data_IF_786674912443
#
_entry.id   IF_786674912443
#
_cell.length_a   1.000
_cell.length_b   1.000
_cell.length_c   1.000
_cell.angle_alpha   90.00
_cell.angle_beta   90.00
_cell.angle_gamma   90.00
#
_symmetry.space_group_name_H-M   'P 1'
#
loop_
_entity.id
_entity.type
_entity.pdbx_description
1 polymer ?
#
# COMPACT_ATOMS: atom_id res chain seq x y z
N UNK A 1 14.46 -21.84 -32.74
CA UNK A 1 13.81 -20.00 -32.58
C UNK A 1 14.11 -19.67 -31.60
N UNK A 2 14.05 -18.35 -30.86
CA UNK A 2 14.74 -18.14 -29.73
C UNK A 2 13.52 -17.73 -29.16
N UNK A 3 13.14 -17.87 -27.41
CA UNK A 3 12.45 -18.16 -26.64
C UNK A 3 11.87 -16.63 -26.42
N UNK A 4 10.41 -16.18 -25.83
CA UNK A 4 9.98 -14.81 -25.62
C UNK A 4 11.04 -14.63 -24.47
N UNK A 5 11.18 -15.73 -23.53
CA UNK A 5 12.16 -15.85 -22.42
C UNK A 5 13.41 -14.84 -22.65
N UNK A 6 13.96 -15.70 -23.77
CA UNK A 6 15.03 -14.92 -24.52
C UNK A 6 15.09 -13.59 -24.86
N UNK A 7 14.27 -13.13 -25.30
CA UNK A 7 14.00 -11.81 -25.78
C UNK A 7 13.73 -11.09 -24.48
N UNK A 8 13.51 -11.04 -23.91
CA UNK A 8 13.26 -10.27 -22.29
C UNK A 8 14.21 -9.87 -21.48
N UNK A 9 15.29 -10.95 -21.71
CA UNK A 9 16.83 -11.05 -21.16
C UNK A 9 17.64 -9.94 -22.34
N UNK A 10 17.25 -9.52 -23.18
CA UNK A 10 18.32 -8.89 -24.32
C UNK A 10 17.51 -7.45 -24.65
N UNK A 11 16.44 -7.05 -24.11
CA UNK A 11 15.82 -6.23 -24.85
C UNK A 11 16.09 -4.76 -24.27
N UNK A 12 16.85 -3.94 -24.49
CA UNK A 12 16.37 -2.59 -23.95
C UNK A 12 15.57 -1.91 -24.67
N UNK A 13 14.11 -1.06 -24.24
CA UNK A 13 13.54 -0.37 -25.18
C UNK A 13 13.08 -0.83 -26.25
N UNK A 14 12.98 -2.27 -26.50
CA UNK A 14 12.62 -2.72 -28.16
C UNK A 14 11.56 -3.71 -28.55
N UNK A 15 10.88 -3.99 -27.66
CA UNK A 15 10.32 -5.19 -27.54
C UNK A 15 8.92 -5.48 -28.06
N UNK A 16 7.96 -4.36 -28.56
CA UNK A 16 6.76 -4.38 -29.40
C UNK A 16 7.03 -4.81 -30.55
N UNK A 17 7.98 -4.35 -31.57
CA UNK A 17 8.18 -4.45 -32.73
C UNK A 17 7.91 -5.91 -32.98
N UNK A 18 9.27 -6.82 -32.31
CA UNK A 18 9.48 -8.45 -32.22
C UNK A 18 7.99 -8.82 -31.62
N UNK A 19 7.65 -8.34 -30.52
CA UNK A 19 5.97 -8.97 -30.57
C UNK A 19 5.07 -9.34 -31.24
N UNK A 20 4.90 -8.08 -32.62
CA UNK A 20 3.91 -8.10 -33.77
C UNK A 20 4.23 -9.00 -34.25
N UNK A 21 5.62 -9.07 -34.44
CA UNK A 21 5.51 -10.04 -35.78
C UNK A 21 5.32 -11.57 -35.15
N UNK A 22 5.93 -11.92 -34.13
CA UNK A 22 5.48 -12.99 -33.39
C UNK A 22 4.04 -13.58 -33.13
N UNK A 23 3.34 -12.52 -32.32
CA UNK A 23 2.05 -12.48 -32.14
C UNK A 23 0.76 -12.09 -32.76
N UNK A 24 1.25 -11.20 -33.49
CA UNK A 24 -0.09 -10.71 -34.36
C UNK A 24 -0.06 -9.04 -33.92
N UNK A 25 -1.24 -8.63 -33.97
CA UNK A 25 -2.27 -7.75 -33.14
C UNK A 25 -1.71 -7.64 -32.13
N UNK A 26 -1.69 -6.59 -31.28
CA UNK A 26 -2.23 -6.86 -29.59
C UNK A 26 -3.35 -6.28 -29.45
N UNK A 27 -4.06 -6.62 -28.28
CA UNK A 27 -4.86 -5.65 -28.12
C UNK A 27 -4.53 -4.62 -26.84
N UNK A 28 -5.53 -3.51 -26.61
CA UNK A 28 -4.55 -2.24 -25.87
C UNK A 28 -4.17 -2.76 -24.16
N UNK A 29 -4.87 -4.20 -23.54
CA UNK A 29 -4.74 -4.80 -22.74
C UNK A 29 -3.61 -5.65 -22.75
N UNK A 30 -2.98 -5.87 -23.78
CA UNK A 30 -1.94 -6.71 -23.98
C UNK A 30 -0.71 -5.67 -24.03
N UNK A 31 -0.86 -4.16 -24.75
CA UNK A 31 0.21 -3.12 -24.85
C UNK A 31 0.74 -2.95 -23.31
N UNK A 32 -0.51 -2.82 -22.29
CA UNK A 32 -0.59 -2.13 -21.06
C UNK A 32 0.37 -3.09 -20.61
N UNK A 33 0.02 -4.34 -20.52
CA UNK A 33 0.67 -5.64 -19.52
C UNK A 33 2.12 -5.21 -20.70
N UNK A 34 2.75 -5.47 -21.15
CA UNK A 34 3.91 -5.12 -21.90
C UNK A 34 4.63 -4.00 -21.39
N UNK A 35 4.07 -2.24 -21.67
CA UNK A 35 4.49 -1.43 -21.52
C UNK A 35 5.19 -1.40 -19.59
N UNK A 36 3.97 -2.25 -18.61
CA UNK A 36 4.08 -2.72 -17.43
C UNK A 36 5.39 -3.16 -17.17
N UNK A 37 5.38 -4.53 -18.05
CA UNK A 37 6.62 -5.44 -17.99
C UNK A 37 8.03 -4.94 -17.91
N UNK A 38 8.28 -4.22 -19.43
CA UNK A 38 8.94 -3.73 -19.70
C UNK A 38 9.67 -2.63 -18.59
N UNK A 39 8.68 -1.81 -18.09
CA UNK A 39 9.16 -0.33 -16.98
C UNK A 39 9.78 -1.17 -15.88
N UNK A 40 8.85 -2.28 -14.95
CA UNK A 40 9.36 -3.14 -14.29
C UNK A 40 10.67 -3.96 -13.84
N UNK A 41 10.87 -4.90 -15.19
CA UNK A 41 12.11 -5.26 -15.46
C UNK A 41 12.11 -6.16 -14.26
N UNK A 42 10.89 -7.16 -13.77
CA UNK A 42 11.10 -7.95 -13.22
C UNK A 42 12.60 -9.18 -13.25
N UNK A 43 12.84 -9.88 -14.38
CA UNK A 43 13.80 -10.12 -14.45
C UNK A 43 14.80 -10.23 -13.52
N UNK A 44 15.41 -8.78 -13.12
CA UNK A 44 16.46 -8.21 -12.65
C UNK A 44 16.26 -8.73 -11.02
N UNK A 45 14.79 -8.76 -10.84
CA UNK A 45 14.88 -8.90 -9.29
C UNK A 45 14.35 -10.49 -9.14
N UNK A 46 14.25 -11.33 -9.65
CA UNK A 46 14.01 -12.64 -9.48
C UNK A 46 14.94 -13.33 -10.12
N UNK A 47 15.60 -14.69 -9.41
CA UNK A 47 16.17 -15.48 -10.11
C UNK A 47 15.55 -16.12 -11.34
N UNK A 48 16.71 -16.02 -12.31
CA UNK A 48 16.52 -17.26 -13.35
C UNK A 48 16.67 -18.73 -12.87
N UNK A 49 16.33 -19.39 -13.68
CA UNK A 49 16.19 -20.80 -13.77
C UNK A 49 17.27 -21.31 -12.63
N UNK A 50 17.19 -22.39 -11.50
CA UNK A 50 18.08 -22.80 -10.75
C UNK A 50 18.73 -24.30 -11.27
N UNK A 51 19.50 -24.93 -11.74
CA UNK A 51 20.04 -25.83 -12.04
C UNK A 51 20.02 -27.01 -10.98
N UNK A 52 18.77 -27.73 -10.00
CA UNK A 52 19.39 -28.42 -9.06
C UNK A 52 19.18 -29.76 -9.18
N UNK A 53 19.39 -30.64 -8.02
CA UNK A 53 19.54 -32.22 -8.59
C UNK A 53 17.54 -32.35 -8.02
N UNK A 54 17.03 -32.81 -9.22
CA UNK A 54 15.69 -33.10 -8.97
C UNK A 54 15.33 -32.44 -10.05
N UNK A 55 13.35 -32.70 -9.95
CA UNK A 55 12.92 -32.16 -10.88
C UNK A 55 12.98 -30.60 -11.47
N UNK A 56 13.15 -30.19 -12.12
CA UNK A 56 13.19 -28.89 -12.49
C UNK A 56 12.10 -27.47 -12.15
N UNK A 57 12.80 -26.36 -11.36
CA UNK A 57 11.26 -25.67 -10.79
C UNK A 57 10.40 -25.10 -12.19
N UNK A 58 9.25 -24.76 -11.77
CA UNK A 58 8.76 -23.93 -12.90
C UNK A 58 9.33 -22.86 -12.41
N UNK A 59 9.44 -22.06 -14.13
CA UNK A 59 10.28 -20.57 -14.18
C UNK A 59 9.74 -19.51 -13.46
N UNK A 60 10.31 -18.98 -12.27
CA UNK A 60 9.87 -17.63 -11.72
C UNK A 60 9.71 -16.51 -12.31
N UNK A 61 10.40 -16.37 -13.30
CA UNK A 61 10.27 -15.19 -13.94
C UNK A 61 9.16 -14.98 -14.40
N UNK A 62 8.55 -16.43 -15.54
CA UNK A 62 7.19 -16.48 -16.00
C UNK A 62 6.10 -16.48 -15.03
N UNK A 63 6.39 -16.64 -13.90
CA UNK A 63 5.04 -16.61 -13.06
C UNK A 63 5.31 -15.56 -12.33
N UNK A 64 6.04 -14.61 -12.06
CA UNK A 64 6.06 -13.28 -11.66
C UNK A 64 5.57 -12.43 -12.70
N UNK A 65 5.99 -12.68 -13.98
CA UNK A 65 4.99 -11.84 -15.40
C UNK A 65 3.64 -12.19 -14.99
N UNK A 66 3.35 -13.16 -14.79
CA UNK A 66 1.62 -13.73 -14.41
C UNK A 66 1.11 -12.86 -13.89
N UNK A 67 1.86 -12.90 -12.29
CA UNK A 67 0.86 -11.72 -11.16
C UNK A 67 1.09 -10.84 -11.70
N UNK A 68 1.73 -10.00 -12.29
CA UNK A 68 1.93 -8.52 -13.01
C UNK A 68 0.35 -8.83 -13.69
N UNK A 69 0.63 -9.71 -14.84
CA UNK A 69 -1.11 -9.80 -15.57
C UNK A 69 -2.16 -10.12 -15.47
N UNK A 70 -1.80 -10.92 -14.23
CA UNK A 70 -3.31 -10.97 -12.76
C UNK A 70 -3.39 -9.61 -12.39
N UNK A 71 -2.98 -8.36 -11.87
CA UNK A 71 -3.08 -6.95 -11.27
C UNK A 71 -3.85 -6.29 -12.89
N UNK A 72 -2.76 -6.13 -13.87
CA UNK A 72 -2.91 -5.46 -15.37
C UNK A 72 -4.68 -5.91 -15.60
N UNK A 73 -4.91 -7.65 -15.51
CA UNK A 73 -6.25 -7.86 -16.09
C UNK A 73 -7.29 -7.97 -14.72
N UNK A 74 -6.65 -7.77 -13.84
CA UNK A 74 -7.80 -7.62 -12.40
C UNK A 74 -8.47 -8.86 -11.99
N UNK A 75 -7.54 -9.82 -12.60
CA UNK A 75 -8.00 -11.40 -12.29
C UNK A 75 -8.14 -11.58 -10.53
N UNK A 76 -9.04 -12.18 -10.23
CA UNK A 76 -8.95 -11.94 -8.67
C UNK A 76 -8.54 -13.45 -8.08
N UNK A 77 -8.69 -14.12 -8.83
CA UNK A 77 -8.00 -15.98 -8.26
C UNK A 77 -7.09 -16.25 -8.68
N UNK A 78 -5.89 -17.23 -8.78
CA UNK A 78 -4.77 -18.14 -9.23
C UNK A 78 -5.36 -19.08 -10.19
N UNK A 79 -6.74 -19.50 -9.72
CA UNK A 79 -7.30 -20.55 -10.88
C UNK A 79 -8.24 -19.62 -11.98
N UNK A 80 -8.63 -18.77 -12.17
CA UNK A 80 -9.17 -17.65 -13.23
C UNK A 80 -7.74 -17.60 -13.69
N UNK A 81 -6.95 -16.98 -13.19
CA UNK A 81 -5.35 -16.73 -13.87
C UNK A 81 -4.77 -18.17 -14.57
N UNK A 82 -4.74 -19.27 -13.93
CA UNK A 82 -4.51 -20.13 -14.51
C UNK A 82 -5.22 -20.52 -15.58
N UNK A 83 -6.26 -20.69 -15.83
CA UNK A 83 -7.53 -20.75 -16.59
C UNK A 83 -7.60 -20.04 -18.03
N UNK A 84 -6.81 -18.22 -17.37
CA UNK A 84 -6.80 -17.64 -18.58
C UNK A 84 -5.43 -18.25 -19.73
N UNK A 85 -4.23 -18.35 -18.76
CA UNK A 85 -3.50 -18.66 -19.41
C UNK A 85 -3.43 -19.68 -20.48
N UNK A 86 -4.74 -20.69 -19.71
CA UNK A 86 -4.70 -21.95 -20.80
C UNK A 86 -5.24 -21.36 -22.20
N UNK A 87 -6.11 -20.61 -22.22
CA UNK A 87 -7.27 -20.68 -23.08
C UNK A 87 -7.05 -19.30 -23.89
N UNK A 88 -6.08 -18.12 -23.51
CA UNK A 88 -5.36 -16.85 -24.06
C UNK A 88 -3.34 -17.39 -24.28
N UNK A 89 -3.53 -18.00 -26.19
CA UNK A 89 -2.36 -18.16 -26.59
C UNK A 89 -0.97 -16.22 -26.04
N UNK A 90 -1.98 -15.58 -27.16
CA UNK A 90 -0.88 -14.83 -26.78
C UNK A 90 -0.66 -13.99 -25.20
N UNK A 91 -1.58 -13.96 -24.30
CA UNK A 91 -1.07 -13.59 -22.98
C UNK A 91 -0.30 -14.44 -22.27
N UNK A 92 -0.48 -15.95 -22.52
CA UNK A 92 0.42 -17.01 -22.15
C UNK A 92 2.15 -16.72 -22.47
N UNK A 93 2.31 -16.34 -23.68
CA UNK A 93 3.65 -15.97 -24.30
C UNK A 93 4.33 -14.89 -23.99
N UNK A 94 3.67 -13.93 -23.92
CA UNK A 94 3.52 -12.77 -22.71
C UNK A 94 4.40 -13.05 -21.58
N UNK A 95 3.55 -13.89 -20.93
CA UNK A 95 4.40 -14.08 -19.85
C UNK A 95 5.38 -15.22 -19.84
N UNK A 96 6.28 -15.58 -21.20
CA UNK A 96 6.82 -16.58 -21.01
C UNK A 96 6.59 -18.11 -21.01
N UNK A 97 5.25 -18.77 -20.68
CA UNK A 97 4.62 -20.21 -21.20
C UNK A 97 4.74 -20.15 -22.66
N UNK A 98 5.70 -20.45 -23.89
CA UNK A 98 5.29 -21.42 -24.80
C UNK A 98 4.06 -22.01 -25.05
N UNK A 99 3.86 -23.51 -24.31
CA UNK A 99 2.84 -23.88 -24.76
C UNK A 99 2.14 -23.91 -23.16
N UNK A 100 0.64 -24.59 -23.62
CA UNK A 100 -0.07 -25.12 -22.56
C UNK A 100 0.18 -26.16 -21.26
N UNK A 101 1.44 -26.69 -22.02
CA UNK A 101 1.88 -27.75 -20.77
C UNK A 101 3.04 -27.16 -19.61
N UNK A 102 2.89 -26.18 -20.06
CA UNK A 102 4.54 -25.37 -19.34
C UNK A 102 3.40 -24.34 -18.21
N UNK A 103 2.50 -24.13 -18.90
CA UNK A 103 1.64 -23.28 -17.23
C UNK A 103 1.48 -24.51 -16.41
N UNK A 104 1.60 -24.18 -15.18
CA UNK A 104 1.93 -24.64 -14.08
C UNK A 104 0.90 -25.58 -13.16
N UNK A 105 0.61 -25.76 -11.87
CA UNK A 105 -0.63 -26.12 -11.45
C UNK A 105 -0.63 -24.96 -10.46
N UNK A 106 -1.78 -24.77 -10.22
CA UNK A 106 -2.25 -23.41 -9.01
C UNK A 106 -1.68 -23.88 -7.95
N UNK A 107 -1.52 -24.97 -7.11
CA UNK A 107 -0.53 -25.03 -5.96
C UNK A 107 1.33 -24.20 -6.30
N UNK A 108 1.76 -24.91 -7.61
CA UNK A 108 2.82 -23.69 -7.76
C UNK A 108 2.30 -22.41 -7.59
N UNK A 109 1.64 -21.65 -8.26
CA UNK A 109 1.27 -20.38 -8.13
C UNK A 109 1.33 -20.04 -6.94
N UNK A 110 0.26 -20.94 -5.72
CA UNK A 110 -0.13 -20.56 -4.50
C UNK A 110 2.00 -20.34 -3.84
N UNK A 111 2.31 -21.45 -4.07
CA UNK A 111 4.10 -21.60 -3.23
C UNK A 111 4.54 -20.24 -4.05
N UNK A 112 4.61 -20.15 -5.55
CA UNK A 112 5.40 -18.28 -5.61
C UNK A 112 5.14 -17.50 -5.36
N UNK A 113 3.81 -16.94 -5.28
CA UNK A 113 3.18 -15.93 -4.66
C UNK A 113 3.67 -15.70 -3.23
N UNK A 114 3.89 -17.12 -2.08
CA UNK A 114 4.37 -16.79 -1.06
C UNK A 114 5.64 -16.75 -0.99
N UNK A 115 6.66 -17.16 -1.48
CA UNK A 115 8.10 -16.73 -1.84
C UNK A 115 8.11 -15.16 -2.36
N UNK A 116 7.04 -15.03 -3.32
CA UNK A 116 7.58 -13.54 -3.90
C UNK A 116 7.07 -12.34 -2.44
N UNK A 117 6.59 -12.80 -1.72
CA UNK A 117 5.80 -12.44 -0.91
C UNK A 117 6.47 -12.28 0.15
N UNK A 118 7.22 -13.33 0.92
CA UNK A 118 8.57 -12.98 1.86
C UNK A 118 9.77 -12.82 1.13
N UNK A 119 9.86 -12.42 -0.03
CA UNK A 119 11.74 -12.05 -0.66
C UNK A 119 11.11 -10.45 -0.32
N UNK A 120 9.47 -10.23 -0.66
CA UNK A 120 9.25 -8.57 -0.53
C UNK A 120 9.18 -8.19 -1.98
N UNK A 121 9.21 -9.07 -3.28
CA UNK A 121 9.09 -9.00 -4.50
C UNK A 121 8.98 -7.68 -5.04
N UNK A 122 7.71 -7.43 -4.66
CA UNK A 122 6.78 -6.04 -5.17
C UNK A 122 7.64 -5.09 -4.60
N UNK A 123 7.54 -4.93 -3.27
CA UNK A 123 8.22 -3.81 -2.78
C UNK A 123 9.59 -3.32 -3.36
N UNK A 124 10.32 -4.10 -3.32
CA UNK A 124 11.95 -3.95 -4.05
C UNK A 124 11.70 -3.54 -5.63
N UNK A 125 10.84 -3.79 -6.45
CA UNK A 125 10.95 -3.64 -7.71
C UNK A 125 10.24 -2.28 -7.64
N UNK A 126 9.62 -1.70 -6.58
CA UNK A 126 8.88 -0.35 -6.75
C UNK A 126 9.59 0.67 -5.91
N UNK A 127 10.23 0.34 -5.41
CA UNK A 127 11.34 1.08 -4.48
C UNK A 127 12.60 1.25 -5.77
N UNK A 128 13.15 -0.09 -6.12
CA UNK A 128 14.12 0.62 -7.24
C UNK A 128 13.38 1.31 -8.87
N UNK A 129 12.17 1.55 -8.86
CA UNK A 129 11.60 2.03 -9.84
C UNK A 129 11.64 3.78 -9.08
N UNK A 130 11.16 3.91 -7.97
CA UNK A 130 10.88 5.28 -7.26
C UNK A 130 12.30 5.81 -7.59
N UNK A 131 13.29 5.18 -7.01
CA UNK A 131 14.48 5.18 -6.97
C UNK A 131 15.21 5.88 -8.29
N UNK A 132 15.00 4.74 -9.39
CA UNK A 132 15.49 5.22 -10.84
C UNK A 132 14.77 6.50 -11.17
N UNK A 133 13.48 6.85 -10.71
CA UNK A 133 12.89 8.10 -11.81
C UNK A 133 12.57 8.91 -11.25
N UNK A 134 12.85 9.14 -9.37
CA UNK A 134 12.26 10.30 -8.63
C UNK A 134 13.10 10.58 -7.67
N UNK A 135 14.11 10.00 -7.16
CA UNK A 135 15.24 10.12 -6.16
C UNK A 135 16.29 11.67 -6.79
N UNK A 136 16.31 12.00 -8.11
CA UNK A 136 16.76 13.61 -8.67
C UNK A 136 15.91 14.80 -8.62
N UNK A 137 14.69 14.25 -8.42
CA UNK A 137 13.29 15.50 -8.57
C UNK A 137 12.74 15.76 -7.59
N UNK A 138 13.37 16.96 -6.96
CA UNK A 138 12.33 17.69 -5.80
C UNK A 138 10.71 17.49 -6.19
N UNK A 139 10.05 16.98 -5.46
CA UNK A 139 8.52 16.71 -5.54
C UNK A 139 7.73 17.81 -5.03
N UNK A 140 7.12 18.13 -5.76
CA UNK A 140 5.98 19.69 -4.92
C UNK A 140 5.17 19.17 -3.77
N UNK A 141 4.50 18.04 -3.42
CA UNK A 141 4.07 17.98 -2.57
C UNK A 141 3.81 16.07 -2.22
N UNK A 142 3.58 16.04 -1.41
CA UNK A 142 3.33 14.49 -0.82
C UNK A 142 1.77 14.46 -0.21
N UNK A 143 0.75 14.10 -0.85
CA UNK A 143 -0.53 13.60 -0.54
C UNK A 143 -0.84 12.18 0.05
N UNK A 144 -1.27 12.21 1.44
CA UNK A 144 -1.29 11.38 2.08
C UNK A 144 -2.65 10.53 2.74
N UNK A 145 -3.02 9.64 2.25
CA UNK A 145 -3.89 9.31 2.49
C UNK A 145 -4.50 7.47 2.78
N UNK A 146 -5.49 7.08 3.49
CA UNK A 146 -5.64 6.02 4.07
C UNK A 146 -6.42 5.56 3.47
N UNK A 147 -6.72 4.07 2.50
CA UNK A 147 -8.10 3.24 1.99
C UNK A 147 -8.18 1.76 2.74
N UNK A 148 -9.24 1.33 2.94
CA UNK A 148 -9.79 -0.15 3.37
C UNK A 148 -9.44 -0.33 1.83
N UNK A 149 -8.78 -1.58 2.94
CA UNK A 149 -8.59 -3.43 1.49
C UNK A 149 -9.20 -4.40 2.34
N UNK A 150 -10.56 -4.75 1.49
CA UNK A 150 -11.41 -5.94 2.46
C UNK A 150 -10.95 -7.21 1.88
N UNK A 151 -10.65 -8.42 3.36
CA UNK A 151 -10.20 -9.08 2.54
C UNK A 151 -11.10 -10.62 2.98
N UNK A 152 -10.70 -11.68 2.69
CA UNK A 152 -11.45 -12.97 3.14
C UNK A 152 -11.39 -13.85 4.38
N UNK A 153 -10.17 -13.54 4.56
CA UNK A 153 -9.83 -14.44 5.97
C UNK A 153 -10.54 -14.01 7.35
N UNK A 154 -9.59 -14.85 7.94
CA UNK A 154 -10.32 -15.09 9.56
C UNK A 154 -9.65 -13.30 10.14
N UNK A 155 -10.54 -12.79 10.87
CA UNK A 155 -9.92 -11.97 11.97
C UNK A 155 -9.04 -12.44 13.15
N UNK A 156 -7.58 -11.98 13.13
CA UNK A 156 -6.56 -12.64 14.25
C UNK A 156 -7.12 -13.04 15.44
N UNK A 157 -6.49 -13.67 16.04
CA UNK A 157 -6.89 -14.10 17.56
C UNK A 157 -6.69 -12.54 18.38
N UNK A 158 -5.62 -12.13 18.20
CA UNK A 158 -5.44 -11.22 19.38
C UNK A 158 -6.28 -9.71 19.16
N UNK A 159 -6.49 -9.63 17.54
CA UNK A 159 -7.64 -8.73 17.08
C UNK A 159 -8.82 -8.56 18.05
N UNK A 160 -8.96 -10.56 18.45
CA UNK A 160 -10.05 -10.78 19.00
C UNK A 160 -10.31 -10.72 20.42
N UNK A 161 -9.32 -10.96 21.05
CA UNK A 161 -9.01 -10.47 22.06
C UNK A 161 -8.94 -9.18 23.26
N UNK A 162 -8.19 -8.54 22.40
CA UNK A 162 -8.22 -6.52 22.40
C UNK A 162 -9.80 -6.20 22.02
N UNK A 163 -10.46 -6.84 21.10
CA UNK A 163 -12.23 -6.70 20.77
C UNK A 163 -12.87 -6.75 22.16
N UNK A 164 -12.88 -7.90 22.55
CA UNK A 164 -13.56 -8.95 23.81
C UNK A 164 -12.87 -7.98 25.17
N UNK A 165 -11.69 -7.79 25.44
CA UNK A 165 -11.01 -6.63 26.38
C UNK A 165 -11.64 -5.24 26.27
N UNK A 166 -11.70 -4.06 25.61
CA UNK A 166 -12.29 -3.51 24.94
C UNK A 166 -13.70 -3.44 25.53
N UNK A 167 -14.80 -4.37 24.79
CA UNK A 167 -15.89 -4.72 25.36
C UNK A 167 -16.39 -4.94 26.38
N UNK A 168 -15.24 -5.66 27.86
CA UNK A 168 -15.62 -5.57 28.96
C UNK A 168 -15.02 -4.35 29.90
N UNK A 169 -14.20 -3.87 29.33
CA UNK A 169 -14.15 -2.68 29.79
C UNK A 169 -15.15 -1.37 29.31
N UNK A 170 -15.40 -1.20 28.42
CA UNK A 170 -16.98 -0.45 28.59
C UNK A 170 -17.69 -0.87 29.37
N UNK A 171 -17.79 -2.02 29.09
CA UNK A 171 -19.08 -2.72 30.46
C UNK A 171 -18.71 -2.45 31.27
N UNK A 172 -17.30 -2.43 32.07
CA UNK A 172 -16.91 -1.98 33.35
C UNK A 172 -17.46 -0.51 33.90
N UNK A 173 -16.78 0.41 32.50
CA UNK A 173 -17.07 1.70 32.62
C UNK A 173 -18.78 2.29 32.77
N UNK A 174 -19.48 1.59 32.17
CA UNK A 174 -20.90 1.49 31.86
C UNK A 174 -21.50 1.09 33.35
N UNK A 175 -21.12 0.65 34.01
CA UNK A 175 -21.49 -0.10 35.37
C UNK A 175 -20.72 0.74 36.59
N UNK A 176 -19.64 1.43 36.26
CA UNK A 176 -19.18 2.18 37.46
C UNK A 176 -19.78 3.72 36.98
N UNK A 177 -20.65 4.35 38.62
CA UNK A 177 -21.27 5.40 38.57
C UNK A 177 -20.58 6.42 37.17
N UNK A 178 -21.19 6.92 36.37
CA UNK A 178 -20.87 7.90 35.48
C UNK A 178 -19.70 8.94 36.68
N UNK A 179 -18.43 8.51 36.25
CA UNK A 179 -17.52 9.71 36.70
C UNK A 179 -18.05 11.22 36.29
N UNK A 180 -18.08 12.06 36.68
CA UNK A 180 -18.65 13.44 36.68
C UNK A 180 -17.42 14.25 35.77
N UNK A 181 -17.77 14.60 34.40
CA UNK A 181 -17.17 15.21 33.73
C UNK A 181 -17.02 17.02 34.06
N UNK A 182 -15.72 17.15 34.70
CA UNK A 182 -15.37 18.71 35.42
C UNK A 182 -14.07 18.33 36.15
N UNK A 183 -13.80 19.53 36.54
CA UNK A 183 -12.59 19.80 37.26
C UNK A 183 -12.20 18.85 38.02
N UNK A 184 -10.93 18.23 38.07
CA UNK A 184 -10.37 17.35 39.25
C UNK A 184 -10.60 18.05 40.54
N UNK A 185 -11.00 17.58 41.73
CA UNK A 185 -10.93 18.13 42.96
C UNK A 185 -9.37 18.54 43.28
N UNK A 186 -9.18 19.59 44.22
CA UNK A 186 -7.93 20.38 44.52
C UNK A 186 -7.25 19.17 45.37
N UNK A 187 -6.46 18.51 44.42
CA UNK A 187 -5.72 17.45 45.66
C UNK A 187 -5.50 15.69 45.09
N UNK A 188 -6.86 15.79 43.74
CA UNK A 188 -6.32 14.69 42.90
C UNK A 188 -6.03 14.73 41.94
N UNK A 189 -4.89 14.11 42.07
CA UNK A 189 -3.44 13.81 40.84
C UNK A 189 -4.35 13.40 39.99
N UNK A 190 -4.20 13.08 38.76
CA UNK A 190 -4.82 12.45 37.24
C UNK A 190 -3.64 11.55 37.35
N UNK A 191 -4.37 10.05 37.22
CA UNK A 191 -3.80 8.90 36.52
C UNK A 191 -2.76 9.24 35.76
N UNK A 192 -1.31 9.11 35.23
CA UNK A 192 -1.03 9.41 34.06
C UNK A 192 -0.82 9.10 33.11
N UNK A 193 -1.20 9.90 32.08
CA UNK A 193 -1.74 9.12 30.92
C UNK A 193 -1.01 8.28 30.17
N UNK A 194 -1.47 6.90 29.50
CA UNK A 194 -0.63 6.41 28.58
C UNK A 194 -0.02 7.22 27.02
N UNK A 195 1.25 6.90 27.55
CA UNK A 195 2.15 7.26 26.25
C UNK A 195 1.53 6.83 25.24
N UNK A 196 0.75 7.77 24.11
CA UNK A 196 0.13 6.89 22.90
C UNK A 196 1.30 6.36 22.03
N UNK A 197 1.10 5.89 20.97
CA UNK A 197 1.89 5.42 19.72
C UNK A 197 2.57 6.27 19.45
N UNK A 198 2.27 7.36 19.05
CA UNK A 198 2.37 8.76 17.93
C UNK A 198 3.55 9.48 19.02
N UNK A 199 3.40 9.26 20.54
CA UNK A 199 4.41 9.78 21.42
C UNK A 199 5.87 8.58 21.36
N UNK A 200 5.71 7.24 21.32
CA UNK A 200 6.51 6.37 21.37
C UNK A 200 7.39 6.13 20.34
N UNK A 201 6.58 6.38 19.22
CA UNK A 201 7.14 7.08 18.07
C UNK A 201 8.31 8.26 17.31
N UNK A 202 8.26 8.99 18.11
CA UNK A 202 9.36 10.13 18.12
C UNK A 202 10.49 9.26 18.69
N UNK A 203 11.13 8.69 19.23
CA UNK A 203 12.34 8.10 19.70
C UNK A 203 12.79 7.02 19.22
N UNK A 204 11.81 6.02 17.60
CA UNK A 204 11.59 4.79 17.65
C UNK A 204 12.90 5.03 16.31
N UNK A 205 13.24 4.13 15.64
CA UNK A 205 14.28 3.83 14.17
C UNK A 205 13.20 3.39 13.61
N UNK A 206 13.26 3.69 12.23
CA UNK A 206 12.32 3.22 11.44
C UNK A 206 12.26 1.82 11.62
N UNK A 207 12.60 0.91 11.58
CA UNK A 207 12.61 -0.72 11.53
C UNK A 207 11.65 -0.87 12.69
N UNK A 208 11.84 0.04 14.12
CA UNK A 208 11.04 -0.41 14.96
C UNK A 208 9.72 0.09 15.30
N UNK A 209 9.29 1.53 14.35
CA UNK A 209 8.15 1.72 13.65
C UNK A 209 7.37 1.09 13.26
N UNK A 210 7.57 0.38 12.12
CA UNK A 210 7.19 -0.55 11.01
C UNK A 210 6.69 -1.71 12.09
N UNK A 211 7.99 -2.40 13.03
CA UNK A 211 7.52 -3.72 13.64
C UNK A 211 6.62 -3.18 14.73
N UNK A 212 6.28 -1.99 15.32
CA UNK A 212 4.93 -1.93 16.52
C UNK A 212 3.89 -1.81 15.85
N UNK A 213 3.82 -1.56 13.90
CA UNK A 213 2.53 -1.60 13.95
C UNK A 213 2.11 -2.69 13.65
N UNK A 214 0.02 -2.97 13.67
CA UNK A 214 -0.28 -4.01 13.67
C UNK A 214 -0.78 -4.40 12.42
N UNK A 215 -0.48 -5.62 11.56
CA UNK A 215 -0.19 -6.23 10.66
C UNK A 215 -1.53 -7.54 10.45
N UNK A 216 -2.14 -8.05 11.07
CA UNK A 216 -3.35 -9.57 11.01
C UNK A 216 -4.56 -8.63 10.80
N UNK A 217 -5.27 -9.55 10.15
CA UNK A 217 -6.65 -9.02 9.80
C UNK A 217 -6.88 -8.79 10.80
N UNK A 218 -8.26 -7.95 10.88
CA UNK A 218 -8.85 -6.61 11.78
C UNK A 218 -10.31 -6.17 11.28
N UNK A 219 -10.90 -5.36 12.22
CA UNK A 219 -12.21 -4.76 11.65
C UNK A 219 -12.13 -3.41 11.61
N UNK A 220 -12.02 -2.71 10.65
CA UNK A 220 -11.95 -1.39 10.55
C UNK A 220 -13.57 -0.65 10.78
N UNK A 221 -13.41 0.56 11.00
CA UNK A 221 -14.54 1.20 10.93
C UNK A 221 -14.26 2.89 10.48
N UNK A 222 -15.45 3.17 10.03
CA UNK A 222 -15.41 5.19 9.39
C UNK A 222 -16.46 5.27 9.70
N UNK A 223 -16.74 6.59 9.24
CA UNK A 223 -17.85 7.48 9.14
C UNK A 223 -17.93 7.60 7.71
N UNK A 224 -18.97 7.47 7.30
CA UNK A 224 -19.47 7.87 5.75
C UNK A 224 -19.78 9.73 5.56
N UNK A 225 -19.79 10.10 4.62
CA UNK A 225 -20.10 11.42 4.45
C UNK A 225 -21.60 11.79 5.17
N UNK A 226 -22.39 10.96 5.12
CA UNK A 226 -23.80 10.67 5.36
C UNK A 226 -23.65 10.60 7.22
N UNK A 227 -22.69 10.63 7.57
CA UNK A 227 -22.43 10.21 8.77
C UNK A 227 -22.96 8.76 9.45
N UNK A 228 -23.19 7.77 8.82
CA UNK A 228 -23.20 6.35 9.16
C UNK A 228 -21.81 5.70 9.50
N UNK A 229 -21.59 4.69 10.61
CA UNK A 229 -20.79 3.70 10.57
C UNK A 229 -20.75 3.18 9.89
N UNK A 230 -19.56 2.41 9.26
CA UNK A 230 -19.29 1.94 7.68
C UNK A 230 -18.49 0.57 8.56
N UNK A 231 -18.47 -0.76 8.50
CA UNK A 231 -17.47 -1.25 9.01
C UNK A 231 -16.44 -2.13 7.98
N UNK A 232 -15.95 -2.48 8.09
CA UNK A 232 -15.06 -3.75 7.04
C UNK A 232 -14.42 -4.67 7.85
N UNK A 233 -13.79 -5.59 7.23
CA UNK A 233 -12.80 -6.77 7.84
C UNK A 233 -11.53 -6.96 7.12
N UNK A 234 -10.48 -6.21 7.24
CA UNK A 234 -9.58 -7.05 6.12
C UNK A 234 -8.15 -5.86 6.80
N UNK A 235 -7.76 -5.09 5.87
CA UNK A 235 -6.34 -4.06 6.23
C UNK A 235 -7.01 -2.91 5.98
N UNK A 236 -5.85 -2.07 6.18
CA UNK A 236 -5.81 -0.81 5.69
C UNK A 236 -4.49 -0.02 5.15
N UNK A 237 -4.57 0.17 3.89
CA UNK A 237 -3.61 0.63 2.89
C UNK A 237 -3.37 2.25 2.95
N UNK A 238 -1.66 2.57 3.47
CA UNK A 238 -1.17 3.76 4.02
C UNK A 238 -0.83 4.19 2.47
N UNK A 239 -1.10 5.39 1.92
CA UNK A 239 0.07 5.97 0.65
C UNK A 239 0.32 7.40 0.48
N UNK A 240 1.79 7.57 0.63
CA UNK A 240 2.20 8.38 0.05
C UNK A 240 2.34 8.54 -1.47
N UNK A 241 1.77 9.82 -1.84
CA UNK A 241 1.39 9.90 -3.59
C UNK A 241 1.77 11.28 -3.48
N UNK A 242 2.68 11.22 -4.69
CA UNK A 242 3.55 12.54 -5.47
C UNK A 242 2.47 13.36 -6.42
N UNK A 243 3.23 14.32 -6.78
CA UNK A 243 2.93 15.17 -7.77
C UNK A 243 2.60 13.97 -9.17
N UNK A 244 1.48 14.47 -10.09
CA UNK A 244 1.54 13.30 -10.88
C UNK A 244 0.33 11.79 -10.76
N UNK A 245 -0.14 11.81 -9.37
CA UNK A 245 -0.68 10.51 -8.64
C UNK A 245 0.12 9.67 -8.94
N UNK A 246 1.55 9.45 -8.55
CA UNK A 246 2.42 8.54 -7.94
C UNK A 246 2.70 7.98 -6.91
N UNK A 247 2.23 6.88 -6.40
CA UNK A 247 2.66 6.31 -5.28
C UNK A 247 4.14 6.39 -4.97
N UNK A 248 4.57 6.66 -3.97
CA UNK A 248 5.90 6.72 -3.92
C UNK A 248 6.56 5.50 -2.58
N UNK A 249 5.59 5.63 -1.60
CA UNK A 249 5.75 4.63 -0.32
C UNK A 249 4.34 4.13 -0.03
N UNK A 250 4.13 2.81 0.57
CA UNK A 250 3.02 2.47 1.29
C UNK A 250 3.31 2.09 2.30
N UNK A 251 2.15 1.52 3.38
CA UNK A 251 2.38 0.40 4.43
C UNK A 251 1.02 -0.33 4.55
N UNK A 252 0.93 -1.25 4.93
CA UNK A 252 -0.36 -2.34 5.30
C UNK A 252 -0.39 -2.22 6.68
N UNK A 253 -1.57 -1.84 6.79
CA UNK A 253 -1.91 -2.36 8.55
C UNK A 253 -2.90 -2.96 8.68
N UNK A 254 -3.31 -3.33 10.13
CA UNK A 254 -5.06 -4.06 10.44
C UNK A 254 -5.71 -2.70 10.17
N UNK A 255 -6.99 -3.04 9.56
CA UNK A 255 -8.03 -2.40 9.40
C UNK A 255 -7.82 -1.46 10.63
N UNK A 256 -8.03 -1.37 11.98
CA UNK A 256 -8.38 -0.86 12.88
C UNK A 256 -7.08 0.24 13.81
N UNK A 257 -6.23 0.43 12.63
CA UNK A 257 -5.30 1.37 12.90
C UNK A 257 -5.79 2.87 12.48
N UNK A 258 -5.37 3.39 13.36
CA UNK A 258 -6.17 4.58 13.10
C UNK A 258 -4.40 5.45 11.97
N UNK A 259 -5.22 6.64 11.35
CA UNK A 259 -4.01 7.21 10.35
C UNK A 259 -3.01 7.71 11.08
N UNK A 260 -3.14 8.43 11.70
CA UNK A 260 -2.27 9.22 12.61
C UNK A 260 -1.21 8.64 12.80
N UNK A 261 -1.10 6.99 13.61
CA UNK A 261 -0.62 6.11 13.73
C UNK A 261 0.28 5.73 12.98
N UNK A 262 0.53 6.07 11.54
CA UNK A 262 1.22 5.30 10.37
C UNK A 262 1.89 6.77 9.83
N UNK A 263 1.68 8.05 10.40
CA UNK A 263 1.95 9.16 9.70
C UNK A 263 3.61 9.21 9.66
N UNK A 264 3.94 8.90 11.01
CA UNK A 264 6.03 9.37 11.05
C UNK A 264 6.42 8.18 10.69
N UNK A 265 6.41 7.02 10.18
CA UNK A 265 6.88 5.95 10.08
C UNK A 265 6.52 6.11 8.03
N UNK A 266 5.42 6.27 7.55
CA UNK A 266 5.27 6.62 6.01
C UNK A 266 6.43 7.60 5.64
N UNK A 267 6.32 9.15 6.48
CA UNK A 267 6.69 10.12 6.16
C UNK A 267 8.11 9.84 6.28
N UNK A 268 9.02 9.00 6.85
CA UNK A 268 10.41 8.45 7.18
C UNK A 268 10.93 7.71 6.06
N UNK A 269 9.58 7.06 5.40
CA UNK A 269 9.67 5.90 4.02
C UNK A 269 10.00 7.28 3.34
N UNK A 270 9.36 7.84 2.90
CA UNK A 270 9.09 8.59 1.90
C UNK A 270 10.19 9.33 1.63
N UNK A 271 10.67 9.76 2.94
CA UNK A 271 11.85 10.69 2.52
C UNK A 271 13.75 10.21 2.24
N UNK A 272 13.27 8.94 2.76
CA UNK A 272 14.33 8.24 2.15
C UNK A 272 14.37 7.88 0.79
N UNK A 273 13.35 7.84 -0.22
CA UNK A 273 13.15 7.68 -1.18
C UNK A 273 13.08 8.72 -2.01
N UNK A 274 12.51 10.24 -1.91
CA UNK A 274 12.44 11.49 -2.33
C UNK A 274 12.61 12.69 -1.45
N UNK A 275 12.74 13.82 -2.13
CA UNK A 275 12.71 15.01 -1.42
C UNK A 275 11.79 16.02 -1.92
N UNK A 276 10.68 16.34 -1.17
CA UNK A 276 9.72 17.08 -1.29
C UNK A 276 9.52 18.18 -0.04
N UNK A 277 9.07 19.18 -0.94
CA UNK A 277 8.42 20.14 -0.22
C UNK A 277 7.61 20.28 0.41
N UNK A 278 6.32 19.87 0.28
CA UNK A 278 5.18 19.92 1.30
C UNK A 278 4.53 18.18 1.44
N UNK A 279 3.80 18.17 3.00
CA UNK A 279 3.26 16.94 3.03
C UNK A 279 1.65 17.20 3.37
N UNK A 280 0.43 16.71 2.21
CA UNK A 280 -0.79 16.99 2.58
C UNK A 280 -1.65 15.81 3.12
N UNK A 281 -2.57 16.46 3.92
CA UNK A 281 -2.91 15.28 4.93
C UNK A 281 -4.51 16.02 5.29
N UNK A 282 -5.36 14.60 5.71
CA UNK A 282 -6.14 15.52 6.62
C UNK A 282 -6.55 15.49 7.60
N UNK A 283 -7.74 16.09 8.31
CA UNK A 283 -7.89 16.11 10.10
C UNK A 283 -7.63 15.23 10.94
N UNK A 284 -7.66 13.95 10.27
CA UNK A 284 -7.36 12.47 11.34
C UNK A 284 -5.77 12.59 11.27
N UNK A 285 -5.22 13.22 10.85
CA UNK A 285 -3.69 13.70 10.95
C UNK A 285 -2.98 15.36 11.77
N UNK A 286 -4.47 15.75 12.37
CA UNK A 286 -3.87 17.11 12.93
C UNK A 286 -3.41 16.92 14.60
N UNK A 287 -2.18 16.74 14.38
CA UNK A 287 -1.48 16.58 15.43
C UNK A 287 0.08 17.65 15.64
N UNK A 288 0.49 17.93 16.23
CA UNK A 288 1.82 18.80 16.79
C UNK A 288 3.07 17.68 16.18
N UNK A 289 3.17 16.51 16.72
CA UNK A 289 4.13 15.80 16.74
C UNK A 289 4.00 15.44 15.55
N UNK A 290 2.85 15.19 14.61
CA UNK A 290 3.05 14.96 13.12
C UNK A 290 3.71 16.23 12.38
N UNK A 291 3.34 17.60 12.49
CA UNK A 291 3.77 18.78 12.14
C UNK A 291 5.13 19.22 12.37
N UNK A 292 5.71 18.47 13.63
CA UNK A 292 7.14 18.95 13.76
C UNK A 292 8.11 17.79 13.56
N UNK A 293 7.28 16.50 13.25
CA UNK A 293 8.42 15.16 12.20
C UNK A 293 8.46 16.01 10.79
N UNK A 294 7.51 16.01 10.31
CA UNK A 294 7.36 16.95 8.78
C UNK A 294 8.58 17.49 8.78
N UNK A 295 8.67 18.77 9.76
CA UNK A 295 9.47 20.13 9.55
C UNK A 295 10.84 19.73 9.96
N UNK A 296 11.21 18.42 10.97
CA UNK A 296 11.98 17.84 11.08
C UNK A 296 12.95 16.93 9.91
N UNK A 297 11.77 16.52 8.91
CA UNK A 297 12.55 16.23 7.82
C UNK A 297 12.86 17.24 6.49
N UNK A 298 12.49 18.34 7.07
CA UNK A 298 12.49 19.48 5.84
C UNK A 298 11.24 19.72 5.06
N UNK A 299 10.35 19.40 5.75
CA UNK A 299 8.88 19.48 4.31
C UNK A 299 8.06 20.43 5.78
N UNK A 300 7.10 21.38 4.69
CA UNK A 300 5.92 21.85 5.63
C UNK A 300 4.47 21.19 5.53
N UNK A 301 4.29 20.98 6.59
CA UNK A 301 3.15 19.99 7.08
C UNK A 301 1.48 20.86 7.04
N UNK A 302 0.82 20.83 5.68
CA UNK A 302 -0.54 21.14 5.57
C UNK A 302 -1.49 20.25 5.86
N UNK A 303 -1.77 20.24 7.39
CA UNK A 303 -2.95 19.48 7.76
C UNK A 303 -4.17 20.03 8.13
N UNK A 304 -4.92 19.74 7.48
CA UNK A 304 -6.71 20.20 7.69
C UNK A 304 -7.32 20.06 9.12
N UNK A 305 -7.59 20.92 9.77
CA UNK A 305 -7.83 21.06 11.03
C UNK A 305 -8.96 20.39 11.63
N UNK A 306 -8.84 19.86 12.56
CA UNK A 306 -9.49 19.61 13.82
C UNK A 306 -10.49 19.91 14.17
N UNK A 307 -11.11 20.87 14.32
CA UNK A 307 -11.93 21.87 14.99
C UNK A 307 -12.17 22.06 16.08
N UNK A 308 -12.13 21.91 17.47
CA UNK A 308 -12.46 21.58 18.40
C UNK A 308 -13.45 22.04 19.38
N UNK A 309 -13.89 23.30 18.84
CA UNK A 309 -14.48 24.09 19.11
C UNK A 309 -14.76 25.08 18.26
N UNK A 310 -16.40 26.01 18.63
CA UNK A 310 -16.68 26.99 18.26
C UNK A 310 -16.12 28.60 18.15
N UNK A 311 -14.47 28.65 19.16
CA UNK A 311 -13.51 29.04 18.98
C UNK A 311 -12.25 28.86 18.48
N UNK A 312 -12.26 27.60 17.49
CA UNK A 312 -11.28 27.42 16.78
C UNK A 312 -11.46 27.79 15.29
N UNK A 313 -10.98 28.76 14.94
CA UNK A 313 -11.18 29.79 13.81
C UNK A 313 -9.68 29.25 13.05
N UNK A 314 -8.83 28.48 13.27
CA UNK A 314 -7.80 27.84 12.66
C UNK A 314 -8.09 27.94 11.18
N UNK A 315 -7.63 28.53 10.41
CA UNK A 315 -7.51 28.46 8.08
C UNK A 315 -6.37 28.54 7.94
N UNK A 316 -5.90 27.62 6.57
CA UNK A 316 -4.93 27.99 5.92
C UNK A 316 -4.50 29.37 5.30
N UNK A 317 -3.57 29.84 4.91
CA UNK A 317 -3.46 31.31 4.26
C UNK A 317 -4.26 31.11 2.68
N UNK A 318 -4.33 31.46 2.09
CA UNK A 318 -4.64 31.45 0.59
C UNK A 318 -4.07 30.34 0.36
N UNK A 319 -2.51 31.02 -0.51
CA UNK A 319 -1.45 29.67 -0.88
C UNK A 319 -1.42 28.71 -0.36
N UNK A 320 -1.61 28.44 1.11
CA UNK A 320 -1.39 27.20 1.80
C UNK A 320 -3.04 26.17 1.18
N UNK A 321 -4.25 26.75 1.27
CA UNK A 321 -5.00 26.48 0.53
C UNK A 321 -5.49 26.15 -0.65
N UNK A 322 -4.78 26.81 -1.81
CA UNK A 322 -4.78 26.59 -3.32
C UNK A 322 -3.62 24.92 -3.03
N UNK A 323 -2.94 25.17 -2.44
CA UNK A 323 -1.84 23.99 -2.25
C UNK A 323 -2.47 22.72 -1.89
N UNK A 324 -3.41 22.67 -0.53
CA UNK A 324 -4.19 22.10 -0.40
C UNK A 324 -4.91 20.93 -1.21
N UNK A 325 -5.57 22.15 -2.17
CA UNK A 325 -6.69 21.44 -2.97
C UNK A 325 -6.07 19.99 -3.53
N UNK A 326 -4.82 20.23 -3.70
CA UNK A 326 -4.39 18.64 -4.22
C UNK A 326 -3.78 18.15 -3.41
N UNK A 327 -3.65 17.50 -2.40
CA UNK A 327 -4.39 16.38 -1.47
C UNK A 327 -5.83 15.13 -2.20
N UNK A 328 -6.45 15.78 -3.36
CA UNK A 328 -7.52 14.87 -3.95
C UNK A 328 -6.77 14.45 -4.97
N UNK A 329 -5.13 14.08 -5.01
CA UNK A 329 -4.69 13.65 -5.75
C UNK A 329 -4.48 11.81 -5.19
N UNK A 330 -4.47 11.83 -3.49
CA UNK A 330 -4.53 10.54 -3.14
C UNK A 330 -5.59 10.17 -2.87
N UNK A 331 -6.67 10.72 -3.30
CA UNK A 331 -7.78 9.55 -3.38
C UNK A 331 -7.83 9.33 -4.81
N UNK A 332 -7.92 10.04 -5.60
CA UNK A 332 -7.63 9.40 -7.19
C UNK A 332 -6.81 8.07 -7.05
N UNK A 333 -5.91 8.62 -6.65
CA UNK A 333 -4.90 7.15 -6.63
C UNK A 333 -5.35 5.77 -5.66
N UNK A 334 -6.09 6.18 -4.91
CA UNK A 334 -7.12 5.05 -4.04
C UNK A 334 -8.16 4.57 -4.87
N UNK A 335 -8.67 5.61 -4.97
CA UNK A 335 -9.63 5.46 -6.63
C UNK A 335 -9.65 3.99 -7.99
N UNK A 336 -8.22 4.23 -8.16
CA UNK A 336 -7.48 3.79 -9.59
C UNK A 336 -7.46 2.37 -8.89
N UNK A 337 -6.29 1.82 -7.71
CA UNK A 337 -6.13 0.86 -6.91
C UNK A 337 -7.31 0.08 -6.69
N UNK A 338 -8.11 0.48 -6.57
CA UNK A 338 -9.39 -0.52 -6.12
C UNK A 338 -10.39 -0.77 -7.66
N UNK A 339 -10.67 0.53 -8.32
CA UNK A 339 -11.27 -0.12 -9.58
C UNK A 339 -10.65 -0.51 -11.00
N UNK A 340 -9.16 -0.24 -11.04
CA UNK A 340 -8.45 -0.79 -12.07
C UNK A 340 -7.58 -2.04 -11.57
N UNK A 341 -7.39 -2.03 -10.42
CA UNK A 341 -6.32 -2.92 -9.53
C UNK A 341 -6.67 -3.90 -8.61
N UNK A 342 -7.93 -3.66 -8.17
CA UNK A 342 -8.64 -4.69 -7.43
C UNK A 342 -8.66 -4.79 -6.13
N UNK A 343 -7.68 -3.82 -5.86
CA UNK A 343 -7.75 -3.45 -4.45
C UNK A 343 -8.96 -3.20 -3.68
N UNK A 344 -10.01 -4.19 -3.47
CA UNK A 344 -11.16 -4.21 -2.75
C UNK A 344 -11.21 -5.24 -1.65
#
# INVERSE_FOLDING_TARGET
MKTLSQYWMRIQATLFPYLKEELGPLSEKQQQLITVLEFARIEDFVRGYHFGVGAPEADRQALARAFVAKAVYNISTNSHLRERLLCDKVLRRICGFESRGEVPSESTFSRAFNEFSESSLPNRIHEALIEKHHSDHLVGHISRDATAVEAREKVCLEAKEKAKEKKAAEMLKKTQEKAKRGRPKRGEERAPKEVTRLERQKTMTLKEMLEDLPTGCDIGTKRNSKGYQESWKGYKLHIDTADGAIPISFILTSASVHDSQVALPLATLTAQRITNCYDLMDAAYDSEIIREHSLSLGHVALIDFNHRGPSDTREFAPHEAQRYNERSTAERVNARLKDEFGAR
#
